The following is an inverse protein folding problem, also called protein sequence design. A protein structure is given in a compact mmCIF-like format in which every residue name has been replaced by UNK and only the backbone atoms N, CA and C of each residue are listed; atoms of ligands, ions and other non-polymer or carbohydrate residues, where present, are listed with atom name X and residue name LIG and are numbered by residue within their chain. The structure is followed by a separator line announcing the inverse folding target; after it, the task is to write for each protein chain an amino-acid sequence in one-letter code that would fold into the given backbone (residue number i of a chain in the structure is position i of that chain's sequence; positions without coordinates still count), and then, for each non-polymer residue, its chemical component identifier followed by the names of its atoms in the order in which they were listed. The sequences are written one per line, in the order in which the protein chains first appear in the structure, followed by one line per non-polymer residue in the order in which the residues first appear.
data_IF_690477245979
#
_entry.id   IF_690477245979
#
_cell.length_a   1.000
_cell.length_b   1.000
_cell.length_c   1.000
_cell.angle_alpha   90.00
_cell.angle_beta   90.00
_cell.angle_gamma   90.00
#
_symmetry.space_group_name_H-M   'P 1'
#
loop_
_entity.id
_entity.type
_entity.pdbx_description
1 polymer ?
#
# COMPACT_ATOMS: atom_id res chain seq x y z
N UNK A 1 19.34 20.20 -4.98
CA UNK A 1 18.17 20.65 -4.03
C UNK A 1 17.31 19.35 -3.83
N UNK A 2 17.66 19.04 -2.94
CA UNK A 2 16.38 17.89 -2.81
C UNK A 2 15.54 18.09 -1.51
N UNK A 3 14.37 17.70 -1.54
CA UNK A 3 13.41 18.00 -0.36
C UNK A 3 12.92 16.94 0.32
N UNK A 4 12.92 16.89 1.84
CA UNK A 4 12.57 16.46 2.61
C UNK A 4 11.66 14.98 2.34
N UNK A 5 11.69 14.00 1.93
CA UNK A 5 10.40 12.66 1.44
C UNK A 5 9.17 12.99 2.34
N UNK A 6 9.53 13.19 3.41
CA UNK A 6 8.14 13.06 5.01
C UNK A 6 7.64 14.63 4.77
N UNK A 7 8.10 15.82 5.05
CA UNK A 7 8.09 17.47 5.38
C UNK A 7 8.28 18.55 3.82
N UNK A 8 8.72 17.88 3.02
CA UNK A 8 9.24 19.01 2.11
C UNK A 8 10.20 19.79 2.07
N UNK A 9 11.00 19.71 3.44
CA UNK A 9 12.10 21.10 3.26
C UNK A 9 13.23 20.78 2.63
N UNK A 10 14.04 21.56 2.56
CA UNK A 10 14.99 21.04 1.50
C UNK A 10 16.22 20.90 2.64
N UNK A 11 17.14 19.74 1.96
CA UNK A 11 17.89 19.06 2.40
C UNK A 11 19.68 19.13 1.88
N UNK A 12 20.79 18.33 2.45
CA UNK A 12 21.73 18.74 1.67
C UNK A 12 21.29 17.35 0.71
N UNK A 13 22.45 17.59 -0.75
CA UNK A 13 22.58 16.57 -1.56
C UNK A 13 23.20 15.33 -1.13
N UNK A 14 22.34 13.83 -0.94
CA UNK A 14 22.61 12.76 -0.60
C UNK A 14 21.74 12.49 0.48
N UNK A 15 21.20 12.77 0.89
CA UNK A 15 20.31 12.59 2.28
C UNK A 15 18.42 12.50 1.62
N UNK A 16 17.99 11.92 1.99
CA UNK A 16 16.82 11.78 1.92
C UNK A 16 15.49 12.23 2.98
N UNK A 17 15.75 12.54 4.13
CA UNK A 17 14.98 13.03 5.26
C UNK A 17 16.09 14.04 6.16
N UNK A 18 15.34 15.32 6.57
CA UNK A 18 16.11 16.37 6.96
C UNK A 18 15.93 15.52 8.48
N UNK A 19 17.20 16.46 9.61
CA UNK A 19 17.09 16.21 10.23
C UNK A 19 16.17 15.85 11.59
N UNK A 20 15.42 16.50 11.35
CA UNK A 20 13.61 16.60 12.30
C UNK A 20 13.19 15.20 11.82
N UNK A 21 13.06 14.67 10.60
CA UNK A 21 12.23 13.92 10.59
C UNK A 21 13.07 12.32 10.21
N UNK A 22 14.84 12.27 10.17
CA UNK A 22 15.85 11.18 10.95
C UNK A 22 15.80 11.02 11.75
N UNK A 23 15.22 10.71 13.16
CA UNK A 23 15.69 10.78 14.62
C UNK A 23 14.44 10.23 14.51
N UNK A 24 14.08 8.73 14.40
CA UNK A 24 13.20 8.21 15.30
C UNK A 24 12.96 8.32 16.57
N UNK A 25 11.84 8.25 17.27
CA UNK A 25 11.68 8.69 18.47
C UNK A 25 11.41 7.44 19.59
N UNK A 26 12.91 6.94 19.73
CA UNK A 26 12.95 6.16 20.47
C UNK A 26 14.62 5.13 20.51
N UNK A 27 15.50 5.77 19.87
CA UNK A 27 17.00 5.50 19.83
C UNK A 27 17.73 6.42 20.32
N UNK A 28 18.16 6.57 21.64
CA UNK A 28 19.33 7.31 22.00
C UNK A 28 18.84 6.20 23.69
N UNK A 29 20.21 5.44 24.42
CA UNK A 29 21.63 5.99 24.10
C UNK A 29 21.84 4.60 24.91
N UNK A 30 22.54 3.65 24.89
CA UNK A 30 23.26 2.54 25.05
C UNK A 30 23.64 1.20 24.71
N UNK A 31 25.15 1.37 23.91
CA UNK A 31 25.51 0.41 24.14
C UNK A 31 27.07 0.78 24.24
N UNK A 32 27.57 0.28 25.87
CA UNK A 32 28.52 -0.55 26.31
C UNK A 32 28.58 -2.35 26.30
N UNK A 33 29.02 -2.67 25.20
CA UNK A 33 29.31 -4.01 25.13
C UNK A 33 30.20 -4.84 26.59
N UNK A 34 29.80 -5.59 26.91
CA UNK A 34 30.25 -6.77 27.87
C UNK A 34 31.14 -7.83 27.51
N UNK A 35 31.84 -8.21 28.31
CA UNK A 35 32.94 -9.27 28.58
C UNK A 35 34.21 -8.82 27.81
N UNK A 36 35.38 -10.07 28.53
CA UNK A 36 35.33 -11.18 28.92
C UNK A 36 35.36 -11.18 30.72
N UNK A 37 35.08 -12.56 30.75
CA UNK A 37 35.30 -13.44 32.01
C UNK A 37 36.74 -14.54 31.70
N UNK A 38 37.61 -15.00 32.20
CA UNK A 38 38.21 -16.04 32.88
C UNK A 38 39.36 -16.14 32.99
N UNK A 39 40.04 -16.51 34.13
CA UNK A 39 40.97 -17.49 34.73
C UNK A 39 40.55 -17.88 36.25
N UNK A 40 40.03 -19.22 36.01
CA UNK A 40 40.12 -20.23 37.44
C UNK A 40 41.95 -20.82 37.27
N UNK A 41 42.33 -21.21 38.65
CA UNK A 41 43.11 -22.05 39.24
C UNK A 41 42.71 -22.54 40.63
N UNK A 42 42.19 -23.54 40.54
CA UNK A 42 42.58 -24.72 41.55
C UNK A 42 43.88 -24.93 41.97
N UNK A 43 44.13 -24.85 43.36
CA UNK A 43 44.70 -26.00 43.57
C UNK A 43 45.33 -25.97 45.51
N UNK A 44 44.65 -27.25 45.82
CA UNK A 44 44.82 -28.10 47.23
C UNK A 44 45.55 -27.32 48.57
N UNK A 45 45.48 -28.28 49.81
CA UNK A 45 45.92 -27.40 50.51
C UNK A 45 46.93 -28.38 51.49
N UNK A 46 47.67 -28.20 52.25
CA UNK A 46 48.33 -28.77 53.63
C UNK A 46 48.75 -28.45 54.18
N UNK A 47 48.77 -29.65 55.73
CA UNK A 47 48.52 -29.42 57.12
C UNK A 47 50.01 -29.72 57.39
N UNK A 48 50.32 -28.98 58.45
CA UNK A 48 50.90 -29.92 60.08
C UNK A 48 51.79 -28.97 60.85
N UNK A 49 51.79 -28.78 61.79
CA UNK A 49 52.69 -27.84 62.78
C UNK A 49 54.28 -28.40 63.44
N UNK A 50 55.02 -28.35 64.50
CA UNK A 50 54.59 -27.50 65.63
C UNK A 50 56.12 -26.64 66.16
N UNK A 51 55.57 -25.74 67.32
CA UNK A 51 56.43 -25.80 68.96
C UNK A 51 57.35 -24.62 68.50
N UNK A 52 58.35 -24.25 69.83
CA UNK A 52 57.60 -23.69 71.14
C UNK A 52 58.43 -22.62 72.27
N UNK A 53 58.16 -22.67 73.11
CA UNK A 53 58.92 -22.39 74.54
C UNK A 53 58.55 -20.72 74.74
N UNK A 54 59.03 -19.94 76.29
CA UNK A 54 59.31 -20.85 77.41
C UNK A 54 58.68 -19.78 78.75
N UNK A 55 57.93 -20.40 80.00
CA UNK A 55 58.34 -20.04 80.96
C UNK A 55 58.55 -18.95 82.06
N UNK A 56 58.97 -18.74 83.19
CA UNK A 56 58.31 -19.49 84.60
C UNK A 56 57.36 -19.59 85.87
N UNK A 57 57.52 -20.35 86.72
CA UNK A 57 58.65 -20.57 87.88
C UNK A 57 58.24 -21.57 88.63
N UNK A 58 59.55 -22.61 88.51
CA UNK A 58 59.63 -23.54 89.67
C UNK A 58 59.13 -22.45 91.04
N UNK A 59 58.92 -23.80 92.18
CA UNK A 59 59.25 -23.54 93.95
C UNK A 59 59.10 -24.68 94.07
N UNK A 60 60.18 -25.77 95.04
CA UNK A 60 60.28 -27.00 95.18
C UNK A 60 59.17 -26.88 96.69
N UNK A 61 59.44 -28.57 96.74
CA UNK A 61 59.93 -29.18 97.85
C UNK A 61 60.56 -30.66 97.62
N UNK A 62 61.69 -31.14 98.10
CA UNK A 62 62.55 -32.23 98.18
C UNK A 62 61.69 -33.06 99.38
N UNK A 63 61.66 -34.36 99.83
CA UNK A 63 60.63 -35.64 99.95
C UNK A 63 61.23 -36.18 101.51
N UNK A 64 61.15 -37.30 101.67
CA UNK A 64 59.76 -38.13 101.99
C UNK A 64 59.57 -38.45 103.40
N UNK A 65 58.52 -38.97 103.91
CA UNK A 65 58.03 -40.58 105.02
C UNK A 65 56.97 -41.05 104.25
N UNK A 66 57.41 -42.67 104.36
CA UNK A 66 56.74 -43.69 104.00
C UNK A 66 55.45 -44.19 105.26
N UNK A 67 54.66 -44.26 104.76
CA UNK A 67 53.61 -45.59 105.59
C UNK A 67 52.60 -45.90 104.72
N UNK A 68 52.08 -47.31 104.40
CA UNK A 68 50.90 -47.83 104.66
C UNK A 68 50.06 -47.48 103.04
N UNK A 69 50.65 -47.84 102.12
CA UNK A 69 49.77 -49.25 101.43
C UNK A 69 48.05 -48.45 100.59
N UNK A 70 47.57 -47.54 101.27
CA UNK A 70 45.73 -47.31 101.08
C UNK A 70 46.01 -46.18 100.25
N UNK A 71 46.10 -45.19 101.02
CA UNK A 71 46.09 -43.58 100.39
C UNK A 71 46.64 -42.98 98.97
N UNK A 72 48.15 -43.70 98.51
CA UNK A 72 47.98 -43.52 97.32
C UNK A 72 47.48 -43.84 95.93
N UNK A 73 46.47 -45.46 96.77
CA UNK A 73 45.68 -45.79 95.90
C UNK A 73 44.66 -44.61 95.35
N UNK A 74 44.19 -44.24 96.32
CA UNK A 74 43.02 -43.69 96.38
C UNK A 74 43.38 -41.98 95.58
N UNK A 75 44.35 -41.34 95.80
CA UNK A 75 45.41 -40.36 95.15
C UNK A 75 45.20 -40.41 93.62
N UNK A 76 45.87 -41.50 93.27
CA UNK A 76 46.31 -42.09 91.84
C UNK A 76 44.95 -41.90 91.34
N UNK A 77 43.99 -42.78 91.56
CA UNK A 77 42.11 -43.05 91.29
C UNK A 77 41.63 -41.72 91.23
N UNK A 78 42.01 -40.74 91.72
CA UNK A 78 41.20 -39.31 91.75
C UNK A 78 42.02 -38.71 90.53
N UNK A 79 43.45 -39.05 90.40
CA UNK A 79 43.88 -38.24 88.92
C UNK A 79 43.33 -39.08 87.86
N UNK A 80 43.53 -40.49 87.43
CA UNK A 80 42.85 -40.73 86.36
C UNK A 80 41.43 -41.07 86.42
N UNK A 81 40.41 -40.66 87.07
CA UNK A 81 39.44 -40.09 87.22
C UNK A 81 39.03 -38.70 86.28
N UNK A 82 40.25 -38.04 86.86
CA UNK A 82 40.06 -36.57 86.52
C UNK A 82 40.46 -36.60 85.12
N UNK A 83 42.02 -36.95 84.77
CA UNK A 83 41.95 -37.47 83.84
C UNK A 83 41.22 -38.17 82.26
N UNK A 84 40.53 -39.23 82.69
CA UNK A 84 39.45 -40.00 81.94
C UNK A 84 38.07 -38.76 81.52
N UNK A 85 37.77 -37.91 83.38
CA UNK A 85 36.68 -36.96 82.87
C UNK A 85 37.23 -35.50 82.05
N UNK A 86 38.32 -35.14 81.96
CA UNK A 86 39.14 -34.25 81.10
C UNK A 86 38.92 -34.70 79.94
N UNK A 87 39.43 -36.04 79.53
CA UNK A 87 39.20 -36.58 78.37
C UNK A 87 37.95 -36.91 77.63
N UNK A 88 36.76 -37.36 78.64
CA UNK A 88 35.49 -36.96 78.03
C UNK A 88 35.09 -35.93 77.85
N UNK A 89 35.48 -34.92 78.63
CA UNK A 89 34.80 -33.42 78.00
C UNK A 89 35.38 -33.59 76.83
N UNK A 90 36.65 -33.19 76.91
CA UNK A 90 37.45 -32.88 75.32
C UNK A 90 36.96 -33.84 74.38
N UNK A 91 36.54 -34.97 73.98
CA UNK A 91 35.90 -35.57 73.29
C UNK A 91 34.43 -35.17 72.95
N UNK A 92 33.42 -35.10 74.24
CA UNK A 92 32.50 -34.74 73.53
C UNK A 92 32.33 -33.59 73.54
N UNK A 93 32.95 -32.20 73.76
CA UNK A 93 33.35 -30.85 73.51
C UNK A 93 33.97 -31.15 71.60
N UNK A 94 34.80 -31.69 71.49
CA UNK A 94 35.23 -32.05 69.88
C UNK A 94 34.14 -32.97 69.01
N UNK A 95 33.51 -33.37 69.69
CA UNK A 95 32.51 -33.85 68.58
C UNK A 95 31.15 -33.05 68.74
N UNK A 96 30.86 -31.91 69.62
CA UNK A 96 29.70 -30.73 69.42
C UNK A 96 30.57 -30.01 68.31
N UNK A 97 31.70 -29.44 68.21
CA UNK A 97 32.20 -28.81 67.37
C UNK A 97 32.45 -29.23 66.08
N UNK A 98 32.22 -30.81 66.08
CA UNK A 98 32.16 -31.15 64.61
C UNK A 98 30.84 -31.44 63.81
N UNK A 99 29.58 -31.14 65.16
CA UNK A 99 28.44 -31.36 64.40
C UNK A 99 28.21 -30.12 64.18
N UNK A 100 28.44 -29.15 64.99
CA UNK A 100 28.29 -27.85 64.53
C UNK A 100 28.73 -27.47 63.05
N UNK A 101 29.91 -27.87 62.84
CA UNK A 101 30.75 -27.25 61.68
C UNK A 101 30.18 -28.42 60.81
N UNK A 102 29.19 -29.35 60.25
CA UNK A 102 29.18 -30.50 59.60
C UNK A 102 27.29 -29.75 59.18
N UNK A 103 26.77 -29.30 60.40
CA UNK A 103 25.48 -28.33 60.15
C UNK A 103 25.68 -27.66 59.29
N UNK A 104 26.48 -26.50 59.75
CA UNK A 104 26.97 -25.37 58.67
C UNK A 104 27.17 -25.66 57.32
N UNK A 105 28.10 -26.26 57.05
CA UNK A 105 28.07 -27.29 55.51
C UNK A 105 26.75 -27.44 55.50
N UNK A 106 25.97 -28.27 55.94
CA UNK A 106 24.66 -28.69 55.44
C UNK A 106 23.99 -27.79 55.05
N UNK A 107 23.79 -26.20 55.99
CA UNK A 107 23.02 -25.18 55.37
C UNK A 107 23.49 -24.71 54.31
N UNK A 108 25.10 -24.44 54.03
CA UNK A 108 25.78 -23.71 52.74
C UNK A 108 25.72 -24.71 51.68
N UNK A 109 24.98 -25.95 51.85
CA UNK A 109 25.27 -27.08 50.67
C UNK A 109 23.40 -27.15 50.60
N UNK A 110 22.77 -26.69 51.09
CA UNK A 110 20.98 -26.73 51.11
C UNK A 110 20.95 -25.52 50.67
N UNK A 111 21.61 -23.91 51.45
CA UNK A 111 22.00 -22.70 50.18
C UNK A 111 22.32 -22.70 49.36
N UNK A 112 23.08 -23.33 48.80
CA UNK A 112 23.51 -23.53 46.52
C UNK A 112 22.50 -24.50 46.16
N UNK A 113 21.91 -25.28 47.05
CA UNK A 113 21.32 -25.84 46.06
C UNK A 113 19.49 -25.29 45.68
N UNK A 114 19.38 -24.40 46.63
CA UNK A 114 18.55 -23.78 46.41
C UNK A 114 18.58 -22.44 45.30
N UNK A 115 19.73 -22.20 45.33
CA UNK A 115 20.24 -21.25 44.54
C UNK A 115 20.80 -21.72 42.64
N UNK A 116 20.77 -23.15 42.61
CA UNK A 116 20.98 -23.79 41.40
C UNK A 116 19.32 -24.18 41.07
N UNK A 117 18.75 -24.28 41.95
CA UNK A 117 17.36 -25.08 41.08
C UNK A 117 16.71 -23.51 40.93
N UNK A 118 17.23 -22.61 41.35
CA UNK A 118 16.32 -21.43 41.16
C UNK A 118 17.21 -20.70 39.76
N UNK A 119 18.60 -21.06 39.60
CA UNK A 119 19.06 -20.63 38.83
C UNK A 119 18.43 -21.40 37.54
N UNK A 120 18.39 -22.79 37.72
CA UNK A 120 18.11 -23.89 36.62
C UNK A 120 16.32 -23.54 36.25
N UNK A 121 15.65 -23.50 37.36
CA UNK A 121 14.20 -22.41 36.82
C UNK A 121 14.38 -20.94 35.82
N UNK A 122 15.05 -20.36 36.14
CA UNK A 122 15.32 -19.19 35.41
C UNK A 122 16.15 -18.80 33.97
N UNK A 123 16.66 -20.18 33.69
CA UNK A 123 17.41 -20.36 32.58
C UNK A 123 16.38 -21.36 31.86
N UNK A 124 15.24 -22.35 32.20
CA UNK A 124 14.21 -23.06 31.56
C UNK A 124 13.35 -21.64 31.39
N UNK A 125 12.71 -20.56 32.20
CA UNK A 125 11.58 -19.81 31.67
C UNK A 125 12.09 -18.81 30.91
N UNK A 126 13.64 -18.47 31.05
CA UNK A 126 14.29 -17.56 29.76
C UNK A 126 14.17 -18.48 28.34
N UNK A 127 14.29 -19.88 28.31
CA UNK A 127 14.52 -20.43 27.21
C UNK A 127 13.10 -20.61 26.60
N UNK A 128 12.19 -20.39 27.41
CA UNK A 128 10.61 -20.52 27.00
C UNK A 128 10.04 -19.19 26.44
N UNK A 129 10.30 -18.19 26.90
CA UNK A 129 10.40 -16.79 26.43
C UNK A 129 10.81 -16.57 25.58
N UNK A 130 12.48 -17.11 25.21
CA UNK A 130 13.02 -16.88 23.20
C UNK A 130 12.19 -17.55 22.55
N UNK A 131 11.42 -19.03 23.09
CA UNK A 131 11.02 -19.64 22.29
C UNK A 131 9.21 -19.09 21.47
N UNK A 132 9.03 -18.49 22.38
CA UNK A 132 7.80 -17.82 22.24
C UNK A 132 7.93 -16.93 21.27
N UNK A 133 9.22 -15.82 21.84
CA UNK A 133 9.23 -14.66 20.68
C UNK A 133 9.63 -15.10 19.49
N UNK A 134 10.49 -15.98 19.30
CA UNK A 134 10.91 -16.60 18.34
C UNK A 134 9.77 -16.75 17.08
N UNK A 135 8.21 -17.76 18.01
CA UNK A 135 7.46 -17.50 17.34
C UNK A 135 6.32 -16.88 17.15
N UNK A 136 6.31 -15.75 17.77
CA UNK A 136 5.74 -14.42 17.91
C UNK A 136 6.28 -14.04 16.62
N UNK A 137 7.79 -13.39 16.78
CA UNK A 137 8.52 -12.88 15.32
C UNK A 137 8.35 -13.95 13.95
N UNK A 138 7.73 -15.17 13.85
CA UNK A 138 7.90 -16.22 12.50
C UNK A 138 6.24 -15.51 12.06
N UNK A 139 5.23 -15.47 13.02
CA UNK A 139 3.88 -15.48 12.78
C UNK A 139 4.00 -13.83 12.47
N UNK A 140 4.66 -12.47 12.62
CA UNK A 140 4.55 -11.27 12.54
C UNK A 140 5.44 -11.55 10.70
N UNK A 141 6.18 -12.29 10.71
CA UNK A 141 7.01 -12.22 9.34
C UNK A 141 5.91 -12.79 7.88
N UNK A 142 5.42 -13.78 8.72
CA UNK A 142 4.16 -14.34 7.99
C UNK A 142 3.14 -13.19 7.62
N UNK A 143 2.63 -12.68 8.25
CA UNK A 143 1.59 -11.53 8.01
C UNK A 143 2.46 -10.55 7.61
N UNK A 144 3.63 -9.83 7.68
CA UNK A 144 4.37 -8.60 6.64
C UNK A 144 4.51 -9.55 5.03
N UNK A 145 4.58 -11.00 5.12
CA UNK A 145 4.48 -11.16 3.79
C UNK A 145 2.76 -11.38 3.23
N UNK A 146 1.93 -11.22 4.11
CA UNK A 146 0.50 -11.52 3.34
C UNK A 146 0.26 -9.74 3.09
N UNK A 147 0.63 -9.15 3.85
CA UNK A 147 0.07 -7.53 3.61
C UNK A 147 1.09 -6.97 2.39
N UNK A 148 2.28 -7.58 2.24
CA UNK A 148 2.39 -7.39 1.25
C UNK A 148 2.53 -8.18 -0.40
N UNK A 149 1.81 -8.96 -0.18
CA UNK A 149 0.88 -9.32 -1.38
C UNK A 149 -0.25 -8.49 -1.82
N UNK A 150 -1.14 -8.74 -0.58
CA UNK A 150 -2.31 -7.99 -0.66
C UNK A 150 -2.11 -6.53 -1.05
N UNK A 151 -0.91 -5.73 -0.57
CA UNK A 151 -0.58 -4.37 -1.08
C UNK A 151 0.24 -4.57 -2.62
N UNK A 152 1.00 -5.47 -3.04
CA UNK A 152 1.15 -5.46 -4.75
C UNK A 152 -0.17 -5.57 -5.47
N UNK A 153 -1.07 -6.93 -4.68
CA UNK A 153 -1.99 -6.93 -5.52
C UNK A 153 -3.03 -5.46 -5.71
N UNK A 154 -3.62 -5.22 -4.92
CA UNK A 154 -3.90 -3.34 -5.01
C UNK A 154 -3.45 -2.62 -5.53
N UNK A 155 -2.32 -2.67 -5.44
CA UNK A 155 -1.23 -1.88 -6.40
C UNK A 155 -1.62 -2.07 -7.74
N UNK A 156 -1.63 -3.08 -8.38
CA UNK A 156 -1.79 -3.71 -9.68
C UNK A 156 -2.91 -3.60 -10.13
N UNK A 157 -4.11 -3.43 -9.26
CA UNK A 157 -5.82 -3.11 -9.65
C UNK A 157 -5.70 -1.76 -10.00
N UNK A 158 -5.03 -1.02 -8.68
CA UNK A 158 -5.29 0.45 -9.10
C UNK A 158 -4.65 0.69 -10.24
N UNK A 159 -3.44 0.31 -10.44
CA UNK A 159 -2.95 0.92 -11.95
C UNK A 159 -3.96 0.85 -12.88
N UNK A 160 -4.41 -0.46 -12.70
CA UNK A 160 -5.58 -1.14 -14.43
C UNK A 160 -6.40 -0.12 -14.28
N UNK A 161 -7.15 -0.28 -13.06
CA UNK A 161 -8.31 0.87 -13.02
C UNK A 161 -8.15 2.30 -13.42
N UNK A 162 -6.80 2.79 -12.96
CA UNK A 162 -6.38 3.88 -13.63
C UNK A 162 -5.93 4.13 -15.39
N UNK A 163 -5.33 3.26 -15.89
CA UNK A 163 -5.37 3.27 -16.95
C UNK A 163 -6.91 3.04 -18.04
N UNK A 164 -8.04 2.00 -17.54
CA UNK A 164 -8.99 2.02 -17.87
C UNK A 164 -9.59 2.98 -17.76
N UNK A 165 -9.68 3.84 -16.24
CA UNK A 165 -10.81 4.61 -16.28
C UNK A 165 -10.05 6.46 -17.51
N UNK A 166 -8.90 6.25 -17.64
CA UNK A 166 -8.34 7.34 -17.90
C UNK A 166 -8.58 7.16 -19.59
N UNK A 167 -8.69 5.72 -20.30
CA UNK A 167 -9.46 5.16 -21.68
C UNK A 167 -10.66 5.69 -21.53
N UNK A 168 -11.59 5.35 -20.79
CA UNK A 168 -13.01 5.56 -20.50
C UNK A 168 -13.41 7.27 -20.72
N UNK A 169 -12.60 8.10 -20.13
CA UNK A 169 -12.64 9.45 -20.13
C UNK A 169 -12.30 9.89 -21.53
N UNK A 170 -11.02 9.10 -21.95
CA UNK A 170 -11.04 9.74 -23.70
C UNK A 170 -12.17 9.53 -24.42
N UNK A 171 -12.49 8.57 -24.31
CA UNK A 171 -13.41 7.55 -25.14
C UNK A 171 -15.14 8.29 -25.19
N UNK A 172 -15.46 9.25 -23.88
CA UNK A 172 -16.21 9.72 -23.15
C UNK A 172 -16.31 11.35 -24.00
N UNK A 173 -15.10 11.50 -23.98
CA UNK A 173 -15.03 12.90 -24.44
C UNK A 173 -14.60 13.03 -26.16
N UNK A 174 -14.38 11.81 -27.07
CA UNK A 174 -14.41 12.07 -28.18
C UNK A 174 -15.83 11.54 -28.57
N UNK A 175 -16.75 10.88 -28.36
CA UNK A 175 -18.08 10.18 -28.37
C UNK A 175 -18.69 11.71 -28.42
N UNK A 176 -18.72 12.70 -27.27
CA UNK A 176 -18.97 13.99 -26.82
C UNK A 176 -18.58 15.24 -27.77
N UNK A 177 -17.64 15.29 -28.39
CA UNK A 177 -17.12 16.01 -29.85
C UNK A 177 -17.65 15.02 -30.87
N UNK A 178 -17.88 14.15 -31.03
CA UNK A 178 -18.23 13.59 -32.33
C UNK A 178 -20.02 13.83 -32.43
N UNK A 179 -20.93 13.68 -31.24
CA UNK A 179 -22.39 13.87 -30.98
C UNK A 179 -22.72 15.31 -31.51
N UNK A 180 -21.48 16.25 -30.55
CA UNK A 180 -21.44 17.89 -30.86
C UNK A 180 -21.47 18.45 -32.51
N UNK A 181 -20.66 17.38 -32.84
CA UNK A 181 -20.32 17.51 -34.79
C UNK A 181 -21.59 16.78 -35.02
N UNK A 182 -22.27 16.07 -35.47
CA UNK A 182 -23.17 15.30 -36.13
C UNK A 182 -24.50 16.38 -35.76
N UNK A 183 -24.47 17.17 -34.60
CA UNK A 183 -25.58 17.59 -34.24
C UNK A 183 -25.29 18.89 -35.13
N UNK A 184 -24.75 19.37 -35.34
CA UNK A 184 -24.12 20.69 -36.01
C UNK A 184 -24.33 19.98 -37.65
N UNK A 185 -23.64 19.10 -38.45
CA UNK A 185 -24.32 18.64 -39.35
C UNK A 185 -25.74 18.57 -40.29
N UNK A 186 -26.71 18.02 -39.11
CA UNK A 186 -28.30 17.94 -38.78
C UNK A 186 -28.67 19.30 -39.25
N UNK A 187 -28.57 19.91 -38.11
CA UNK A 187 -28.68 21.34 -38.13
C UNK A 187 -28.39 22.19 -39.14
N UNK A 188 -27.29 22.01 -40.20
CA UNK A 188 -26.92 22.40 -41.52
C UNK A 188 -27.48 22.01 -42.85
N UNK A 189 -28.02 20.46 -42.12
CA UNK A 189 -29.08 19.40 -43.25
C UNK A 189 -30.41 20.38 -43.03
N UNK A 190 -30.53 20.53 -41.94
CA UNK A 190 -32.26 20.97 -42.29
C UNK A 190 -32.39 22.19 -42.78
N UNK A 191 -31.45 23.03 -42.46
CA UNK A 191 -31.28 24.66 -43.23
C UNK A 191 -31.28 24.31 -44.95
N UNK A 192 -30.80 23.14 -45.35
CA UNK A 192 -30.31 22.44 -46.56
C UNK A 192 -31.92 22.26 -47.12
N UNK A 193 -32.31 21.34 -46.41
CA UNK A 193 -34.02 21.33 -46.95
C UNK A 193 -34.78 22.70 -46.66
N UNK A 194 -35.01 23.23 -45.88
CA UNK A 194 -35.75 24.39 -45.64
C UNK A 194 -35.74 25.17 -47.07
N UNK A 195 -34.36 25.20 -47.39
CA UNK A 195 -33.83 26.31 -48.51
C UNK A 195 -34.75 25.54 -49.79
N UNK A 196 -33.96 24.45 -50.21
CA UNK A 196 -34.60 23.83 -51.09
C UNK A 196 -35.63 23.52 -51.24
N UNK A 197 -36.94 23.31 -50.21
CA UNK A 197 -38.23 23.36 -50.17
C UNK A 197 -38.81 24.77 -50.80
N UNK A 198 -38.00 25.47 -49.89
CA UNK A 198 -38.78 27.30 -50.42
C UNK A 198 -38.49 27.60 -51.60
N UNK A 199 -36.77 27.15 -52.17
CA UNK A 199 -37.14 27.27 -54.27
C UNK A 199 -38.04 26.71 -54.76
N UNK A 200 -37.91 24.88 -54.19
CA UNK A 200 -39.14 24.47 -54.85
C UNK A 200 -40.32 25.18 -54.96
N UNK A 201 -40.59 25.32 -53.95
CA UNK A 201 -42.10 26.18 -54.21
C UNK A 201 -42.12 27.57 -55.19
N UNK A 202 -41.35 28.39 -55.05
CA UNK A 202 -41.02 29.77 -55.67
C UNK A 202 -40.86 28.78 -57.77
N UNK A 203 -40.27 28.09 -57.45
CA UNK A 203 -40.20 27.48 -59.17
C UNK A 203 -41.26 27.27 -59.70
N UNK A 204 -42.24 26.47 -58.84
CA UNK A 204 -43.57 25.84 -58.69
C UNK A 204 -44.82 27.22 -58.75
N UNK A 205 -44.22 28.35 -58.49
CA UNK A 205 -45.33 29.59 -58.48
C UNK A 205 -44.68 30.18 -59.74
N UNK A 206 -43.47 30.33 -60.35
CA UNK A 206 -43.30 30.68 -61.55
C UNK A 206 -43.47 30.50 -62.84
N UNK A 207 -43.79 28.96 -62.53
CA UNK A 207 -44.24 28.35 -63.38
C UNK A 207 -45.61 28.08 -63.92
N UNK A 208 -46.42 28.24 -62.95
CA UNK A 208 -47.79 28.38 -62.46
C UNK A 208 -48.02 29.54 -63.54
N UNK A 209 -47.16 30.57 -62.95
CA UNK A 209 -47.47 31.62 -64.04
C UNK A 209 -46.89 31.85 -65.40
N UNK A 210 -46.17 31.74 -65.76
CA UNK A 210 -45.95 31.20 -66.90
C UNK A 210 -46.18 30.34 -68.00
N UNK A 211 -46.90 29.63 -67.06
CA UNK A 211 -48.11 28.33 -67.83
C UNK A 211 -49.07 29.22 -68.03
N UNK A 212 -49.53 29.70 -67.48
CA UNK A 212 -50.80 30.61 -67.26
C UNK A 212 -50.69 32.06 -68.48
N UNK A 213 -49.33 32.69 -68.90
CA UNK A 213 -49.14 33.51 -69.75
C UNK A 213 -48.94 33.13 -70.95
N UNK A 214 -48.33 31.74 -70.92
CA UNK A 214 -48.59 30.92 -72.39
C UNK A 214 -49.72 30.18 -72.93
N UNK A 215 -51.09 29.62 -71.65
CA UNK A 215 -51.77 29.53 -72.50
C UNK A 215 -52.94 31.09 -73.13
N UNK A 216 -52.76 31.88 -72.12
CA UNK A 216 -52.84 33.49 -72.82
C UNK A 216 -52.66 33.62 -74.30
N UNK A 217 -51.07 33.70 -74.38
CA UNK A 217 -51.09 33.67 -75.57
C UNK A 217 -51.53 32.66 -76.72
N UNK A 218 -51.27 31.51 -76.15
CA UNK A 218 -51.79 30.26 -77.38
C UNK A 218 -53.70 30.65 -77.58
N UNK A 219 -54.03 31.41 -76.57
CA UNK A 219 -55.49 31.34 -76.95
C UNK A 219 -55.60 32.77 -77.63
N UNK A 220 -54.97 33.32 -77.66
CA UNK A 220 -54.99 34.93 -78.02
C UNK A 220 -54.53 35.22 -79.26
N UNK A 221 -53.06 35.03 -79.59
CA UNK A 221 -52.06 35.00 -80.50
C UNK A 221 -52.15 33.98 -81.60
N UNK A 222 -52.28 34.21 -82.57
CA UNK A 222 -52.33 33.34 -83.90
C UNK A 222 -51.21 33.88 -85.03
N UNK A 223 -50.57 33.38 -85.94
CA UNK A 223 -49.40 33.17 -86.76
C UNK A 223 -49.74 33.12 -87.96
N UNK A 224 -49.55 34.13 -88.78
CA UNK A 224 -49.95 34.07 -90.24
C UNK A 224 -48.42 34.23 -90.88
N UNK A 225 -48.53 33.03 -92.27
CA UNK A 225 -47.01 33.33 -92.76
C UNK A 225 -47.48 33.75 -94.20
N UNK A 226 -46.27 34.03 -95.07
CA UNK A 226 -46.08 34.75 -96.05
C UNK A 226 -45.89 33.84 -97.57
N UNK A 227 -46.91 32.73 -97.17
CA UNK A 227 -47.42 31.33 -97.71
C UNK A 227 -48.25 31.83 -99.31
N UNK A 228 -48.86 32.82 -99.38
CA UNK A 228 -50.02 32.84 -100.02
C UNK A 228 -51.35 32.31 -99.77
N UNK A 229 -51.47 31.28 -98.68
CA UNK A 229 -52.43 30.60 -97.92
C UNK A 229 -53.97 31.48 -97.57
N UNK A 230 -53.45 32.32 -96.78
CA UNK A 230 -53.98 33.17 -96.18
C UNK A 230 -54.97 33.12 -94.89
N UNK A 231 -54.14 31.96 -93.91
CA UNK A 231 -54.43 30.83 -93.03
C UNK A 231 -53.54 31.17 -92.46
N UNK A 232 -54.31 31.18 -91.13
CA UNK A 232 -54.25 31.52 -89.54
C UNK A 232 -53.41 30.36 -88.62
N UNK A 233 -52.49 30.59 -87.96
CA UNK A 233 -52.00 29.12 -87.74
C UNK A 233 -51.70 29.14 -85.70
N UNK A 234 -51.79 28.19 -85.07
CA UNK A 234 -51.50 28.06 -83.77
C UNK A 234 -49.74 27.29 -83.69
N UNK A 235 -49.14 27.92 -82.61
CA UNK A 235 -47.66 27.83 -82.50
C UNK A 235 -47.57 26.69 -82.92
N UNK A 236 -48.42 25.45 -82.18
CA UNK A 236 -47.84 24.42 -82.21
C UNK A 236 -48.30 23.35 -83.56
N UNK A 237 -48.96 24.27 -84.33
CA UNK A 237 -49.31 23.34 -85.98
C UNK A 237 -47.93 22.98 -86.92
N UNK A 238 -48.04 21.62 -87.02
CA UNK A 238 -47.36 21.31 -87.93
C UNK A 238 -47.50 22.06 -89.22
N UNK A 239 -48.16 22.58 -90.28
CA UNK A 239 -48.03 23.32 -91.12
C UNK A 239 -47.44 24.76 -90.94
N UNK A 240 -46.71 25.09 -89.50
CA UNK A 240 -46.86 26.18 -88.81
C UNK A 240 -45.11 26.67 -89.19
N UNK A 241 -44.30 26.69 -90.52
CA UNK A 241 -43.49 26.68 -90.53
C UNK A 241 -42.26 27.58 -89.64
N UNK A 242 -42.63 28.57 -88.81
CA UNK A 242 -41.91 29.15 -87.89
C UNK A 242 -40.71 29.66 -87.83
N UNK A 243 -40.74 30.52 -89.83
CA UNK A 243 -39.37 30.89 -90.09
C UNK A 243 -40.14 32.28 -90.30
N UNK A 244 -40.66 32.68 -91.19
CA UNK A 244 -41.21 33.96 -91.56
C UNK A 244 -42.59 33.90 -91.39
N UNK A 245 -43.26 34.84 -90.61
CA UNK A 245 -44.42 35.33 -89.81
C UNK A 245 -44.62 36.55 -89.03
N UNK A 246 -46.33 36.85 -89.68
CA UNK A 246 -46.73 38.33 -88.47
C UNK A 246 -47.54 37.28 -87.55
N UNK A 247 -47.49 37.88 -86.07
CA UNK A 247 -48.07 37.49 -85.28
C UNK A 247 -49.42 38.33 -84.82
N UNK A 248 -50.38 38.08 -85.12
CA UNK A 248 -51.53 38.77 -84.74
C UNK A 248 -52.81 38.09 -83.43
N UNK A 249 -53.38 39.35 -82.83
CA UNK A 249 -54.48 38.68 -82.10
C UNK A 249 -55.40 38.13 -83.48
N UNK A 250 -56.21 36.83 -82.91
CA UNK A 250 -57.40 35.72 -83.32
C UNK A 250 -58.46 37.03 -84.36
N UNK A 251 -59.01 38.21 -83.74
CA UNK A 251 -59.74 39.03 -84.47
C UNK A 251 -59.54 40.14 -85.27
N UNK A 252 -57.75 40.52 -84.98
CA UNK A 252 -57.54 41.00 -85.82
C UNK A 252 -56.85 40.11 -87.25
N UNK A 253 -56.53 39.38 -86.77
CA UNK A 253 -55.89 38.61 -88.30
C UNK A 253 -57.48 37.91 -89.18
N UNK A 254 -58.87 38.00 -88.45
CA UNK A 254 -59.85 37.56 -89.50
C UNK A 254 -60.69 39.12 -89.91
N UNK A 255 -60.29 39.91 -89.13
CA UNK A 255 -60.83 41.51 -89.77
C UNK A 255 -59.89 42.12 -90.74
N UNK A 256 -58.58 41.07 -90.73
CA UNK A 256 -57.46 41.38 -92.06
C UNK A 256 -57.56 40.65 -93.21
N UNK A 257 -58.54 39.60 -92.90
CA UNK A 257 -59.61 38.59 -93.71
C UNK A 257 -58.47 37.18 -93.77
N UNK A 258 -57.49 37.51 -92.89
CA UNK A 258 -56.88 35.58 -93.02
C UNK A 258 -58.26 34.64 -92.33
N UNK A 259 -58.16 33.19 -92.50
CA UNK A 259 -58.95 32.22 -92.34
C UNK A 259 -58.37 31.37 -91.29
N UNK A 260 -58.81 30.69 -89.78
CA UNK A 260 -58.53 29.37 -89.32
C UNK A 260 -57.50 28.41 -90.05
N UNK A 261 -56.56 28.01 -90.07
CA UNK A 261 -56.06 26.46 -90.59
C UNK A 261 -57.12 25.42 -89.80
N UNK A 262 -57.84 24.51 -90.66
CA UNK A 262 -58.42 23.22 -90.32
C UNK A 262 -57.52 22.56 -89.56
N UNK A 263 -56.25 22.36 -89.77
CA UNK A 263 -55.81 21.18 -88.86
C UNK A 263 -55.85 22.09 -87.01
N UNK A 264 -55.50 23.21 -86.63
CA UNK A 264 -55.44 23.91 -85.79
C UNK A 264 -56.37 24.58 -84.82
N UNK A 265 -57.70 24.30 -85.89
CA UNK A 265 -59.07 25.00 -85.35
C UNK A 265 -60.19 24.42 -85.62
N UNK A 266 -60.30 23.33 -86.62
CA UNK A 266 -60.83 22.46 -86.98
C UNK A 266 -61.52 20.87 -86.33
#
# INVERSE_FOLDING_TARGET
MNTCIKCGREIPDGELFCNDCALNPGASETVRKPAPALSGRMQKPVVHPPKPKPQPQLVQPTPPKRRTGHGVVIAILCVFTVLSLSLSIYLLANSASQRVSLRLRESDLEEREQHLTVLEQSLSDTQQELLDAKDELSQQAQTIEQLQRSFSSAQSTVSQTQYDMTTQQAELERATQENKALQQENEALEQSVETLTATNEELASSNRLFLSKSKFMDSYVVFVENDGSGLYHKYGCDDFAQTSFWAYSRKLAEANGYKPCPRCFG
#
